data_IF_505636074606
#
_entry.id   IF_505636074606
#
_cell.length_a   1.000
_cell.length_b   1.000
_cell.length_c   1.000
_cell.angle_alpha   90.00
_cell.angle_beta   90.00
_cell.angle_gamma   90.00
#
_symmetry.space_group_name_H-M   'P 1'
#
loop_
_entity.id
_entity.type
_entity.pdbx_description
1 polymer ?
#
# COMPACT_ATOMS: atom_id res chain seq x y z
N UNK A 1 2.23 15.43 18.34
CA UNK A 1 1.58 15.08 18.59
C UNK A 1 -0.30 15.16 17.37
N UNK A 2 -0.19 14.53 16.54
CA UNK A 2 -1.20 15.20 15.75
C UNK A 2 -2.64 15.07 16.33
N UNK A 3 -3.84 15.95 16.26
CA UNK A 3 -4.83 15.74 16.65
C UNK A 3 -5.73 15.34 15.45
N UNK A 4 -6.19 14.58 15.56
CA UNK A 4 -7.29 14.02 14.49
C UNK A 4 -9.27 14.74 15.39
N UNK A 5 -9.41 15.41 14.11
CA UNK A 5 -10.92 15.64 13.84
C UNK A 5 -11.95 14.31 13.78
N UNK A 6 -13.02 13.67 14.18
CA UNK A 6 -13.57 13.14 14.01
C UNK A 6 -14.73 12.72 13.83
N UNK A 7 -15.11 13.94 12.88
CA UNK A 7 -16.52 14.36 12.65
C UNK A 7 -17.33 13.28 12.09
N UNK A 8 -16.96 12.58 11.38
CA UNK A 8 -17.66 11.24 10.47
C UNK A 8 -18.04 10.30 11.07
N UNK A 9 -17.32 9.86 12.02
CA UNK A 9 -17.09 8.37 12.91
C UNK A 9 -17.94 8.65 14.14
N UNK A 10 -18.05 10.17 14.55
CA UNK A 10 -18.56 10.59 15.70
C UNK A 10 -20.40 10.48 14.99
N UNK A 11 -20.54 11.09 13.64
CA UNK A 11 -21.97 11.05 12.88
C UNK A 11 -22.66 10.11 13.06
N UNK A 12 -21.53 8.56 12.40
CA UNK A 12 -22.26 7.35 12.31
C UNK A 12 -22.01 6.59 13.15
N UNK A 13 -21.17 6.64 14.31
CA UNK A 13 -21.65 6.54 15.49
C UNK A 13 -23.48 6.49 16.20
N UNK A 14 -24.14 7.70 16.25
CA UNK A 14 -25.17 8.40 16.43
C UNK A 14 -26.54 8.35 15.37
N UNK A 15 -26.18 7.73 14.18
CA UNK A 15 -26.39 7.51 13.30
C UNK A 15 -27.37 8.55 12.57
N UNK A 16 -26.20 9.57 12.89
CA UNK A 16 -26.20 10.87 11.79
C UNK A 16 -25.48 11.12 10.46
N UNK A 17 -24.89 10.20 10.71
CA UNK A 17 -24.71 10.04 8.83
C UNK A 17 -25.26 9.43 8.07
N UNK A 18 -26.05 10.85 7.31
CA UNK A 18 -27.12 10.71 6.19
C UNK A 18 -26.61 11.57 5.26
N UNK A 19 -27.18 11.23 3.78
CA UNK A 19 -26.77 11.94 2.86
C UNK A 19 -27.78 13.53 2.69
N UNK A 20 -26.54 14.05 2.58
CA UNK A 20 -27.01 15.54 2.93
C UNK A 20 -26.25 16.30 4.23
N UNK A 21 -25.80 15.41 5.21
CA UNK A 21 -25.56 15.49 6.19
C UNK A 21 -24.89 17.01 6.22
N UNK A 22 -23.52 16.75 5.44
CA UNK A 22 -22.58 18.11 5.47
C UNK A 22 -23.32 19.35 4.75
N UNK A 23 -24.49 19.52 4.24
CA UNK A 23 -24.77 20.40 3.71
C UNK A 23 -25.74 21.18 4.96
N UNK A 24 -26.66 20.66 5.80
CA UNK A 24 -27.26 21.19 6.89
C UNK A 24 -26.32 21.06 8.11
N UNK A 25 -25.15 20.84 8.50
CA UNK A 25 -24.04 21.08 8.77
C UNK A 25 -23.60 22.37 8.81
N UNK A 26 -23.20 22.68 7.41
CA UNK A 26 -22.85 23.83 6.87
C UNK A 26 -23.72 24.69 7.13
N UNK A 27 -25.25 25.28 6.76
CA UNK A 27 -26.09 25.84 6.78
C UNK A 27 -26.46 26.13 7.99
N UNK A 28 -26.45 25.33 9.27
CA UNK A 28 -26.41 25.25 10.57
C UNK A 28 -25.44 25.89 10.97
N UNK A 29 -24.26 25.45 10.73
CA UNK A 29 -23.07 26.39 11.55
C UNK A 29 -22.46 27.45 11.09
N UNK A 30 -23.37 27.98 9.87
CA UNK A 30 -23.31 29.12 9.13
C UNK A 30 -21.42 29.40 8.30
N UNK A 31 -21.18 28.28 8.24
CA UNK A 31 -20.28 28.33 7.09
C UNK A 31 -19.69 28.04 6.07
N UNK A 32 -18.96 27.57 4.92
CA UNK A 32 -18.94 27.21 3.93
C UNK A 32 -19.05 25.39 4.01
N UNK A 33 -19.81 24.76 3.21
CA UNK A 33 -19.82 23.43 2.53
C UNK A 33 -18.43 23.00 2.59
N UNK A 34 -17.66 23.14 2.24
CA UNK A 34 -16.50 22.70 1.38
C UNK A 34 -15.32 22.74 3.10
N UNK A 35 -15.62 24.05 3.93
CA UNK A 35 -14.60 23.70 5.41
C UNK A 35 -15.65 22.46 6.24
N UNK A 36 -16.60 22.45 6.34
CA UNK A 36 -17.44 21.50 6.81
C UNK A 36 -16.74 19.80 6.14
N UNK A 37 -16.84 19.82 4.91
CA UNK A 37 -16.41 18.75 4.09
C UNK A 37 -15.09 18.20 4.27
N UNK A 38 -13.72 19.03 4.59
CA UNK A 38 -12.64 19.22 5.17
C UNK A 38 -12.79 18.90 6.59
N UNK A 39 -13.60 19.34 6.97
CA UNK A 39 -13.47 18.54 8.80
C UNK A 39 -14.23 17.37 8.78
N UNK A 40 -15.39 17.02 8.35
CA UNK A 40 -15.63 15.75 8.24
C UNK A 40 -14.94 14.68 7.30
N UNK A 41 -14.02 14.91 6.45
CA UNK A 41 -13.03 14.03 6.01
C UNK A 41 -11.54 14.01 6.85
N UNK A 42 -11.54 14.23 8.50
CA UNK A 42 -10.43 14.50 8.72
C UNK A 42 -9.31 15.91 7.93
N UNK A 43 -9.40 16.52 6.63
CA UNK A 43 -8.52 17.77 5.61
C UNK A 43 -8.32 18.56 6.85
N UNK A 44 -8.93 19.06 7.47
CA UNK A 44 -8.26 20.38 7.70
C UNK A 44 -7.65 20.37 8.97
N UNK A 45 -6.85 21.49 8.70
CA UNK A 45 -5.38 21.75 9.56
C UNK A 45 -5.57 22.43 11.08
N UNK A 46 -6.84 23.04 11.09
CA UNK A 46 -7.34 23.40 11.99
C UNK A 46 -9.06 23.54 12.42
N UNK A 47 -9.19 23.77 13.21
CA UNK A 47 -10.58 24.04 13.39
C UNK A 47 -11.05 25.62 14.16
N UNK A 48 -11.55 26.30 14.32
CA UNK A 48 -11.85 27.46 14.92
C UNK A 48 -12.45 27.18 16.23
N UNK A 49 -12.47 27.76 17.36
CA UNK A 49 -12.78 27.62 18.68
C UNK A 49 -15.00 27.68 18.32
N UNK A 50 -14.93 28.75 17.84
CA UNK A 50 -16.37 29.27 17.32
C UNK A 50 -17.02 28.45 16.55
N UNK A 51 -16.58 27.89 15.44
CA UNK A 51 -16.96 26.88 14.74
C UNK A 51 -17.14 25.15 15.34
N UNK A 52 -16.21 25.17 16.59
CA UNK A 52 -15.90 23.91 17.24
C UNK A 52 -17.29 23.93 18.32
N UNK A 53 -17.74 25.26 18.88
CA UNK A 53 -18.76 24.93 19.70
C UNK A 53 -19.38 25.46 19.28
N UNK A 54 -19.85 25.41 17.67
CA UNK A 54 -21.76 25.49 16.83
C UNK A 54 -21.34 23.73 16.89
N UNK A 55 -20.64 23.20 16.33
CA UNK A 55 -20.31 21.72 15.98
C UNK A 55 -20.98 20.98 16.93
N UNK A 56 -20.45 21.18 18.22
CA UNK A 56 -20.90 20.67 19.52
C UNK A 56 -21.95 20.95 19.94
N UNK A 57 -22.84 22.23 19.42
CA UNK A 57 -24.29 22.55 20.21
C UNK A 57 -25.25 21.76 18.81
N UNK A 58 -25.12 21.85 17.96
CA UNK A 58 -25.66 20.93 16.82
C UNK A 58 -25.53 19.25 17.25
N UNK A 59 -25.02 18.48 17.58
CA UNK A 59 -24.25 17.17 18.28
C UNK A 59 -25.18 17.43 19.29
N UNK A 60 -25.42 18.25 20.61
CA UNK A 60 -26.04 18.35 21.63
C UNK A 60 -27.69 18.23 21.56
N UNK A 61 -27.85 18.90 20.94
CA UNK A 61 -28.95 18.87 20.01
C UNK A 61 -30.00 17.72 19.53
N UNK A 62 -28.60 16.86 18.95
CA UNK A 62 -29.10 15.52 18.17
C UNK A 62 -28.92 14.41 19.05
N UNK A 63 -28.89 14.18 20.55
CA UNK A 63 -28.63 13.47 21.96
C UNK A 63 -27.29 12.95 22.16
N UNK A 64 -26.38 13.58 20.77
CA UNK A 64 -24.84 13.44 21.57
C UNK A 64 -24.82 13.83 22.96
N UNK A 65 -23.82 12.95 24.05
CA UNK A 65 -24.00 12.85 25.09
C UNK A 65 -23.02 13.82 25.26
N UNK A 66 -23.17 14.72 26.44
CA UNK A 66 -22.30 16.13 26.43
C UNK A 66 -20.99 15.59 27.20
N UNK A 67 -20.29 14.66 27.82
CA UNK A 67 -19.56 14.30 28.19
C UNK A 67 -18.56 14.03 27.23
N UNK A 68 -19.40 13.49 26.13
CA UNK A 68 -18.48 12.76 24.94
C UNK A 68 -18.22 14.23 24.07
N UNK A 69 -18.41 15.37 24.73
CA UNK A 69 -18.34 16.93 23.72
C UNK A 69 -17.52 17.51 24.73
N UNK A 70 -16.23 18.35 23.83
CA UNK A 70 -15.80 17.87 22.27
C UNK A 70 -14.58 16.79 22.19
N UNK A 71 -14.47 16.13 23.52
CA UNK A 71 -13.32 15.32 23.41
C UNK A 71 -13.50 14.21 22.02
N UNK A 72 -14.89 13.76 21.93
CA UNK A 72 -15.36 12.64 21.34
C UNK A 72 -15.30 13.37 19.22
N UNK A 73 -15.16 14.50 19.30
CA UNK A 73 -14.35 15.31 17.94
C UNK A 73 -13.00 15.43 18.01
N UNK A 74 -12.41 14.89 18.84
CA UNK A 74 -10.91 14.94 18.93
C UNK A 74 -10.56 13.15 18.88
N UNK A 75 -9.52 12.71 18.02
CA UNK A 75 -9.07 11.80 18.42
C UNK A 75 -7.29 12.33 18.66
N UNK A 76 -6.47 11.07 19.36
CA UNK A 76 -5.09 11.17 19.16
C UNK A 76 -4.95 10.76 17.50
N UNK A 77 -4.87 11.70 16.77
CA UNK A 77 -4.27 11.63 15.75
C UNK A 77 -3.21 10.57 15.25
N UNK A 78 -3.70 9.44 14.29
CA UNK A 78 -2.75 8.57 13.95
C UNK A 78 -1.45 9.07 13.83
N UNK A 79 -0.60 8.25 14.56
CA UNK A 79 1.04 8.38 14.22
C UNK A 79 1.00 8.50 12.91
N UNK A 80 2.01 9.22 11.73
CA UNK A 80 2.24 9.01 10.91
C UNK A 80 3.09 8.02 10.77
N UNK A 81 3.48 7.40 9.12
CA UNK A 81 3.44 6.11 9.17
C UNK A 81 4.91 5.51 9.67
N UNK A 82 5.97 6.92 9.37
CA UNK A 82 7.61 6.65 10.03
C UNK A 82 7.20 6.76 11.50
N UNK A 83 6.65 7.64 11.78
CA UNK A 83 6.50 7.20 13.83
C UNK A 83 5.53 6.08 14.02
N UNK A 84 4.49 5.56 13.56
CA UNK A 84 3.89 4.76 13.39
C UNK A 84 4.90 3.31 13.96
N UNK A 85 5.77 3.08 12.76
CA UNK A 85 6.89 2.30 12.87
C UNK A 85 7.90 2.44 13.83
N UNK A 86 8.33 3.21 13.95
CA UNK A 86 9.69 3.94 15.18
C UNK A 86 9.09 3.59 16.30
N UNK A 87 7.57 3.87 16.57
CA UNK A 87 6.36 3.72 18.15
C UNK A 87 6.39 1.97 18.55
N UNK A 88 6.16 1.23 16.89
CA UNK A 88 5.13 -0.19 17.14
C UNK A 88 6.60 -0.69 17.86
N UNK A 89 8.00 -0.56 18.20
CA UNK A 89 9.26 -1.29 18.81
C UNK A 89 9.66 -2.41 17.97
N UNK A 90 10.67 -2.90 18.36
CA UNK A 90 11.41 -4.12 17.82
C UNK A 90 11.78 -4.11 16.26
N UNK A 91 12.33 -4.81 15.76
CA UNK A 91 13.06 -4.64 14.43
C UNK A 91 12.23 -4.49 13.17
N UNK A 92 12.52 -3.56 12.51
CA UNK A 92 12.46 -3.26 11.10
C UNK A 92 13.01 -3.62 10.00
N UNK A 93 12.72 -4.86 9.66
CA UNK A 93 12.87 -6.02 8.35
C UNK A 93 12.36 -5.43 6.78
N UNK A 94 13.43 -4.80 6.01
CA UNK A 94 13.30 -4.40 4.45
C UNK A 94 13.69 -6.09 3.84
N UNK A 95 12.68 -6.20 2.92
CA UNK A 95 12.78 -7.81 2.24
C UNK A 95 13.05 -7.54 0.60
N UNK A 96 13.76 -7.78 -0.04
CA UNK A 96 14.54 -7.32 -0.94
C UNK A 96 14.67 -8.87 -2.17
N UNK A 97 14.36 -9.06 -3.16
CA UNK A 97 14.91 -9.85 -4.08
C UNK A 97 16.13 -9.47 -4.30
N UNK A 98 16.78 -10.97 -4.65
CA UNK A 98 18.46 -11.22 -5.39
C UNK A 98 18.71 -12.31 -6.40
N UNK A 99 18.49 -11.73 -6.98
CA UNK A 99 18.70 -12.15 -8.91
C UNK A 99 19.75 -13.09 -8.56
N UNK A 100 19.33 -14.48 -8.88
CA UNK A 100 20.50 -15.43 -9.04
C UNK A 100 20.12 -15.79 -10.30
N UNK A 101 20.98 -15.53 -11.99
CA UNK A 101 20.80 -16.09 -12.77
C UNK A 101 21.69 -17.36 -13.00
N UNK A 102 20.69 -18.28 -13.67
CA UNK A 102 21.48 -19.64 -13.82
C UNK A 102 21.73 -19.83 -15.22
N UNK A 103 22.79 -20.57 -15.09
CA UNK A 103 23.44 -20.83 -16.17
C UNK A 103 23.85 -22.51 -15.51
N UNK A 104 23.25 -23.52 -16.82
CA UNK A 104 23.85 -24.96 -16.64
C UNK A 104 23.51 -25.46 -15.27
N UNK A 105 22.34 -24.94 -14.63
CA UNK A 105 22.05 -25.57 -12.90
C UNK A 105 22.86 -24.60 -11.96
N UNK A 106 23.79 -23.87 -12.31
CA UNK A 106 24.65 -22.54 -10.99
C UNK A 106 24.59 -21.50 -11.44
N UNK A 107 24.55 -20.68 -10.02
CA UNK A 107 24.61 -19.25 -9.89
C UNK A 107 25.79 -18.76 -10.47
N UNK A 108 25.62 -17.97 -11.49
CA UNK A 108 26.63 -17.47 -12.04
C UNK A 108 27.08 -16.19 -11.15
N UNK A 109 26.29 -15.08 -10.68
CA UNK A 109 26.40 -13.95 -9.91
C UNK A 109 25.26 -13.88 -9.58
N UNK A 110 25.48 -12.64 -8.36
CA UNK A 110 23.90 -12.39 -7.22
C UNK A 110 24.38 -10.61 -7.41
N UNK A 111 22.87 -10.11 -7.63
CA UNK A 111 22.97 -8.95 -7.05
C UNK A 111 21.29 -8.43 -6.90
N UNK A 112 21.21 -7.03 -6.64
CA UNK A 112 19.56 -6.58 -6.11
C UNK A 112 19.20 -5.54 -7.35
N UNK A 113 18.08 -5.20 -7.72
CA UNK A 113 17.89 -4.30 -8.10
C UNK A 113 18.02 -2.78 -8.20
N UNK A 114 18.95 -2.11 -8.72
CA UNK A 114 19.16 -0.72 -8.44
C UNK A 114 17.76 0.28 -7.80
N UNK A 115 16.74 0.40 -8.68
CA UNK A 115 15.36 0.59 -7.90
C UNK A 115 15.01 0.20 -6.76
N UNK A 116 14.93 -1.20 -6.71
CA UNK A 116 15.18 -1.60 -5.59
C UNK A 116 15.57 -1.20 -4.35
N UNK A 117 16.98 -1.42 -4.56
CA UNK A 117 17.62 -0.79 -3.42
C UNK A 117 17.66 0.76 -2.86
N UNK A 118 17.71 1.63 -4.30
CA UNK A 118 17.11 3.44 -4.25
C UNK A 118 16.04 3.51 -2.74
N UNK A 119 14.72 2.94 -2.97
CA UNK A 119 13.52 2.73 -2.30
C UNK A 119 14.47 1.91 -0.97
N UNK A 120 14.95 1.45 -0.69
CA UNK A 120 14.87 1.08 0.62
C UNK A 120 15.77 1.90 1.57
N UNK A 121 16.82 2.46 0.76
CA UNK A 121 17.91 3.34 1.00
C UNK A 121 17.24 4.79 1.53
N UNK A 122 15.98 4.93 0.51
CA UNK A 122 15.55 5.96 1.07
C UNK A 122 14.66 6.06 2.61
N UNK A 123 14.04 4.44 2.49
CA UNK A 123 13.18 4.47 3.52
C UNK A 123 14.27 4.50 4.55
N UNK A 124 15.65 3.49 4.35
CA UNK A 124 16.72 3.47 6.16
C UNK A 124 16.53 4.58 6.00
N UNK A 125 16.99 5.65 5.27
CA UNK A 125 17.16 7.30 5.87
C UNK A 125 16.59 7.97 6.69
N UNK A 126 15.00 7.49 5.80
CA UNK A 126 14.34 7.82 6.84
C UNK A 126 13.72 7.93 8.23
N UNK A 127 13.94 6.09 7.93
CA UNK A 127 13.89 5.47 9.66
C UNK A 127 15.11 6.05 10.28
N UNK A 128 15.89 6.16 9.95
CA UNK A 128 17.33 6.40 10.49
C UNK A 128 17.59 8.15 11.73
N UNK A 129 16.84 8.52 10.45
CA UNK A 129 16.86 10.60 11.12
C UNK A 129 15.91 10.51 12.09
N UNK A 130 15.04 9.32 12.58
CA UNK A 130 14.26 9.70 13.94
C UNK A 130 12.77 10.10 13.88
N UNK A 131 11.93 10.35 14.72
CA UNK A 131 11.28 11.26 14.25
C UNK A 131 11.06 12.13 15.54
N UNK A 132 10.27 12.97 15.13
CA UNK A 132 9.87 14.36 15.22
C UNK A 132 9.63 14.69 17.46
N UNK A 133 9.27 13.32 17.61
CA UNK A 133 8.99 13.27 18.72
C UNK A 133 9.94 12.56 19.72
N UNK A 134 11.22 12.44 19.03
CA UNK A 134 12.26 11.77 20.30
C UNK A 134 12.23 9.90 20.53
N UNK A 135 11.60 9.58 19.76
CA UNK A 135 11.46 7.85 19.43
C UNK A 135 13.05 7.90 18.88
N UNK A 136 13.51 7.01 19.20
CA UNK A 136 14.93 6.76 18.93
C UNK A 136 14.58 5.84 17.03
N UNK A 137 15.78 5.56 17.05
CA UNK A 137 15.91 4.91 15.62
C UNK A 137 15.80 3.43 15.69
N UNK A 138 14.62 2.31 15.25
CA UNK A 138 14.46 1.27 15.39
C UNK A 138 15.62 0.51 14.98
N UNK A 139 15.92 -0.20 15.19
CA UNK A 139 16.76 -1.58 14.60
C UNK A 139 16.61 -1.92 13.18
N UNK A 140 17.05 -1.68 12.17
CA UNK A 140 17.01 -2.04 10.43
C UNK A 140 17.73 -2.95 10.82
N UNK A 141 17.24 -4.06 9.38
CA UNK A 141 17.30 -5.31 9.01
C UNK A 141 17.49 -5.65 7.50
N UNK A 142 18.45 -5.45 6.80
CA UNK A 142 17.82 -6.07 5.20
C UNK A 142 18.12 -7.53 5.29
N UNK A 143 17.16 -8.11 4.16
CA UNK A 143 17.22 -9.43 4.12
C UNK A 143 17.06 -9.43 2.80
N UNK A 144 18.13 -10.44 1.92
CA UNK A 144 17.94 -10.11 0.52
C UNK A 144 17.09 -12.18 0.26
N UNK A 145 16.10 -12.06 -0.24
CA UNK A 145 15.39 -13.23 -0.64
C UNK A 145 15.80 -14.01 -2.11
N UNK A 146 16.62 -15.32 -2.54
CA UNK A 146 17.10 -15.53 -3.19
C UNK A 146 15.85 -15.71 -4.54
N UNK A 147 15.86 -15.51 -5.39
CA UNK A 147 15.16 -16.29 -7.06
C UNK A 147 15.96 -16.16 -7.70
N UNK A 148 15.56 -17.34 -8.30
CA UNK A 148 16.43 -18.36 -9.93
C UNK A 148 15.56 -17.94 -10.75
N UNK A 149 16.49 -16.89 -11.96
CA UNK A 149 15.82 -16.82 -13.44
C UNK A 149 16.64 -17.10 -14.31
N UNK A 150 16.01 -17.00 -15.83
CA UNK A 150 17.28 -17.58 -16.40
C UNK A 150 16.14 -16.05 -17.69
N UNK A 151 17.30 -15.12 -17.63
CA UNK A 151 16.93 -13.86 -18.69
C UNK A 151 16.94 -14.72 -19.73
N UNK A 152 17.02 -15.26 -20.74
CA UNK A 152 17.04 -15.59 -21.69
C UNK A 152 15.62 -16.63 -21.99
N UNK A 153 15.19 -16.78 -20.67
CA UNK A 153 13.58 -17.63 -21.39
C UNK A 153 12.92 -17.26 -20.41
N UNK A 154 11.65 -16.63 -21.03
CA UNK A 154 10.38 -16.36 -19.96
C UNK A 154 9.48 -17.18 -19.62
N UNK A 155 10.02 -18.27 -19.85
CA UNK A 155 9.36 -19.59 -18.82
C UNK A 155 10.25 -19.95 -17.56
N UNK A 156 9.47 -20.03 -16.48
CA UNK A 156 10.38 -20.64 -15.13
C UNK A 156 10.42 -21.71 -15.38
N UNK A 157 11.28 -22.11 -15.00
CA UNK A 157 11.91 -23.71 -14.53
C UNK A 157 11.22 -24.18 -13.44
N UNK A 158 10.02 -25.28 -13.60
CA UNK A 158 9.26 -25.55 -12.45
C UNK A 158 10.21 -25.93 -11.51
N UNK A 159 10.92 -26.80 -11.35
CA UNK A 159 12.32 -27.13 -10.15
C UNK A 159 12.69 -26.17 -9.39
N UNK A 160 13.68 -24.79 -10.22
CA UNK A 160 14.04 -24.16 -9.62
C UNK A 160 12.88 -23.31 -8.78
N UNK A 161 11.75 -22.92 -9.31
CA UNK A 161 10.57 -22.59 -8.78
C UNK A 161 9.82 -22.93 -7.48
N UNK A 162 9.85 -24.28 -7.22
CA UNK A 162 9.48 -24.79 -6.37
C UNK A 162 10.27 -24.95 -5.28
N UNK A 163 11.25 -25.15 -5.00
CA UNK A 163 12.50 -24.63 -4.72
C UNK A 163 12.34 -23.60 -3.94
N UNK A 164 12.54 -22.72 -4.79
CA UNK A 164 12.08 -20.70 -4.39
C UNK A 164 11.52 -20.77 -3.33
N UNK A 165 10.14 -21.10 -3.84
CA UNK A 165 8.69 -21.14 -3.32
C UNK A 165 8.94 -21.70 -1.63
N UNK A 166 9.84 -22.75 -1.92
CA UNK A 166 9.92 -23.62 -0.25
C UNK A 166 10.60 -23.12 0.67
N UNK A 167 11.69 -22.58 0.21
CA UNK A 167 12.82 -21.64 1.09
C UNK A 167 11.75 -20.42 1.28
N UNK A 168 11.03 -19.50 0.60
CA UNK A 168 10.59 -18.49 0.66
C UNK A 168 9.32 -18.59 1.56
N UNK A 169 8.87 -19.57 1.15
CA UNK A 169 7.71 -20.21 2.58
C UNK A 169 8.09 -20.15 3.47
N UNK A 170 9.07 -20.95 4.29
CA UNK A 170 9.61 -20.78 5.65
C UNK A 170 10.04 -19.54 6.17
N UNK A 171 10.55 -18.66 5.17
CA UNK A 171 11.50 -17.17 6.13
C UNK A 171 9.85 -16.49 6.39
N UNK A 172 8.17 -16.70 5.22
CA UNK A 172 7.21 -16.23 5.49
C UNK A 172 6.92 -16.77 7.24
N UNK A 173 6.42 -17.79 6.83
CA UNK A 173 6.21 -18.86 8.39
C UNK A 173 6.82 -17.98 9.24
N UNK A 174 8.36 -17.96 9.24
CA UNK A 174 9.24 -17.33 10.46
C UNK A 174 8.24 -15.90 11.14
N UNK A 175 8.45 -14.82 9.66
CA UNK A 175 7.88 -14.07 9.83
C UNK A 175 6.16 -13.89 10.64
N UNK A 176 5.37 -14.51 10.28
CA UNK A 176 4.33 -15.06 10.96
C UNK A 176 4.29 -15.26 12.26
N UNK A 177 5.21 -15.98 12.57
CA UNK A 177 5.63 -17.18 14.11
C UNK A 177 6.13 -16.04 14.86
N UNK A 178 6.72 -14.86 14.75
CA UNK A 178 7.16 -13.75 15.40
C UNK A 178 6.75 -13.28 16.70
N UNK A 179 7.16 -13.72 17.68
CA UNK A 179 6.11 -13.10 18.63
C UNK A 179 6.18 -11.83 18.79
N UNK A 180 7.28 -10.96 18.66
CA UNK A 180 8.17 -9.87 19.21
C UNK A 180 7.18 -8.94 18.18
N UNK A 181 6.80 -7.93 18.57
CA UNK A 181 6.81 -6.15 17.80
C UNK A 181 7.72 -6.48 16.95
N UNK A 182 7.03 -5.84 15.52
CA UNK A 182 8.27 -5.40 14.53
C UNK A 182 7.50 -4.85 13.03
N UNK A 183 8.08 -4.08 12.10
CA UNK A 183 8.03 -4.14 11.16
C UNK A 183 8.53 -5.07 9.79
N UNK A 184 7.54 -5.20 9.28
CA UNK A 184 8.02 -5.94 7.85
C UNK A 184 7.68 -5.56 6.82
N UNK A 185 8.87 -4.90 5.58
CA UNK A 185 8.67 -4.19 4.56
C UNK A 185 9.29 -4.89 3.09
N UNK A 186 8.16 -5.14 2.22
CA UNK A 186 8.39 -5.82 1.18
C UNK A 186 8.41 -4.64 -0.13
N UNK A 187 9.96 -5.21 -0.63
CA UNK A 187 9.56 -4.31 -1.75
C UNK A 187 10.18 -4.87 -3.44
N UNK A 188 9.59 -4.52 -4.53
CA UNK A 188 9.41 -5.10 -5.53
C UNK A 188 8.48 -6.17 -5.72
N UNK A 189 7.87 -6.25 -6.82
CA UNK A 189 6.44 -7.11 -7.78
C UNK A 189 6.84 -8.46 -7.19
N UNK A 190 5.73 -9.16 -7.26
CA UNK A 190 6.02 -10.89 -7.46
C UNK A 190 6.77 -11.78 -8.09
N UNK A 191 7.21 -10.92 -9.10
CA UNK A 191 8.34 -11.58 -10.28
C UNK A 191 10.05 -11.49 -9.74
N UNK A 192 10.06 -10.74 -8.95
CA UNK A 192 11.29 -10.59 -8.14
C UNK A 192 11.75 -11.26 -6.92
N UNK A 193 10.36 -10.78 -5.47
CA UNK A 193 10.31 -10.91 -4.56
C UNK A 193 9.31 -11.68 -4.21
N UNK A 194 9.32 -13.30 -3.96
CA UNK A 194 8.52 -14.49 -3.82
C UNK A 194 7.90 -13.90 -2.31
N UNK A 195 8.29 -13.21 -1.82
CA UNK A 195 7.58 -13.18 -0.25
C UNK A 195 6.57 -12.26 -0.54
N UNK A 196 6.18 -11.61 -1.08
CA UNK A 196 5.21 -10.59 -1.66
C UNK A 196 4.25 -11.22 -2.18
N UNK A 197 3.99 -12.43 -3.04
CA UNK A 197 3.17 -13.40 -3.32
C UNK A 197 2.67 -14.18 -1.89
N UNK A 198 3.50 -14.41 -1.11
CA UNK A 198 2.85 -15.74 0.19
C UNK A 198 2.06 -14.30 0.68
N UNK A 199 2.68 -13.18 0.99
CA UNK A 199 2.36 -12.08 1.62
C UNK A 199 0.38 -11.67 1.33
N UNK A 200 0.75 -11.55 -0.12
CA UNK A 200 -0.89 -11.40 -0.58
C UNK A 200 -2.03 -12.57 -0.56
N UNK A 201 -1.09 -13.78 -0.94
CA UNK A 201 -2.13 -14.84 -0.66
C UNK A 201 -2.81 -15.07 0.43
N UNK A 202 -1.48 -14.65 1.71
CA UNK A 202 -2.14 -15.21 3.05
C UNK A 202 -3.50 -13.57 3.42
N UNK A 203 -3.11 -12.80 3.11
CA UNK A 203 -3.94 -11.37 3.54
C UNK A 203 -5.65 -11.30 3.00
N UNK A 204 -5.16 -12.20 1.53
CA UNK A 204 -7.04 -12.42 0.71
C UNK A 204 -7.47 -13.94 0.84
N UNK A 205 -6.64 -14.51 1.77
CA UNK A 205 -6.98 -16.45 1.39
C UNK A 205 -7.03 -16.79 0.40
N UNK A 206 -6.10 -16.97 -0.43
CA UNK A 206 -5.54 -17.52 -1.54
C UNK A 206 -4.33 -18.60 -1.71
N UNK A 207 -4.40 -19.07 -2.80
CA UNK A 207 -2.90 -20.13 -2.90
C UNK A 207 -2.00 -19.47 -3.53
N UNK A 208 -0.59 -19.02 -3.04
CA UNK A 208 0.26 -18.03 -3.80
C UNK A 208 0.75 -19.11 -5.10
N UNK A 209 1.46 -18.58 -6.13
CA UNK A 209 2.06 -19.27 -7.19
C UNK A 209 0.90 -19.81 -8.32
N UNK A 210 -1.04 -19.51 -7.54
CA UNK A 210 -1.46 -20.13 -8.34
C UNK A 210 -2.47 -19.39 -9.37
N UNK A 211 -2.67 -19.45 -10.82
CA UNK A 211 -3.64 -18.53 -11.36
C UNK A 211 -5.13 -18.61 -10.63
N UNK A 212 -5.74 -17.55 -10.59
CA UNK A 212 -7.17 -17.56 -10.23
C UNK A 212 -7.82 -18.74 -11.05
N UNK A 213 -8.55 -19.15 -10.29
CA UNK A 213 -9.94 -20.14 -11.39
C UNK A 213 -11.08 -19.26 -10.51
N UNK A 214 -12.04 -19.18 -11.53
CA UNK A 214 -13.21 -18.58 -10.56
C UNK A 214 -13.41 -17.24 -10.14
N UNK A 215 -14.14 -17.06 -9.02
CA UNK A 215 -14.22 -15.56 -9.08
C UNK A 215 -13.26 -14.76 -8.21
N UNK A 216 -12.67 -13.46 -8.44
CA UNK A 216 -11.67 -13.03 -7.42
C UNK A 216 -11.40 -13.11 -6.14
N UNK A 217 -10.01 -13.47 -5.96
CA UNK A 217 -9.91 -13.50 -4.56
C UNK A 217 -8.78 -12.09 -4.28
N UNK A 218 -8.42 -11.58 -4.95
CA UNK A 218 -7.58 -10.26 -4.82
C UNK A 218 -8.14 -9.07 -5.30
N UNK A 219 -8.75 -7.50 -5.03
CA UNK A 219 -9.17 -6.73 -5.67
C UNK A 219 -8.03 -6.14 -6.74
N UNK A 220 -6.92 -6.65 -7.59
CA UNK A 220 -5.84 -5.99 -8.00
C UNK A 220 -5.30 -7.28 -9.13
N UNK A 221 -5.19 -7.54 -10.06
CA UNK A 221 -4.71 -8.39 -11.03
C UNK A 221 -3.24 -7.31 -11.98
N UNK A 222 -2.04 -8.09 -12.02
CA UNK A 222 -0.68 -7.69 -13.06
C UNK A 222 -0.73 -8.39 -13.95
N UNK A 223 -1.31 -7.93 -15.33
CA UNK A 223 -1.22 -8.55 -16.25
C UNK A 223 -0.03 -7.75 -17.04
N UNK A 224 0.93 -9.15 -17.47
CA UNK A 224 2.39 -9.19 -17.45
C UNK A 224 2.55 -8.59 -19.35
N UNK A 225 4.14 -8.17 -19.49
CA UNK A 225 4.29 -7.88 -20.72
C UNK A 225 4.81 -9.49 -21.40
N UNK A 226 4.80 -9.47 -22.97
CA UNK A 226 5.65 -10.66 -23.64
C UNK A 226 6.83 -10.95 -22.95
N UNK A 227 7.83 -9.58 -22.79
CA UNK A 227 8.95 -9.72 -22.30
C UNK A 227 9.19 -10.38 -20.66
N UNK A 228 8.10 -10.51 -20.34
CA UNK A 228 8.45 -10.62 -18.51
C UNK A 228 8.57 -11.75 -18.53
N UNK A 229 9.13 -12.57 -17.54
CA UNK A 229 9.07 -13.57 -17.31
C UNK A 229 7.64 -14.09 -16.53
N UNK A 230 7.02 -15.24 -16.95
CA UNK A 230 5.30 -15.68 -17.04
C UNK A 230 5.79 -16.14 -15.14
N UNK A 231 5.48 -15.80 -14.35
CA UNK A 231 5.88 -16.28 -12.97
C UNK A 231 4.72 -16.26 -12.46
N UNK A 232 4.25 -18.27 -12.32
CA UNK A 232 2.59 -18.08 -11.69
C UNK A 232 2.25 -17.40 -10.38
N UNK A 233 0.88 -17.03 -10.54
CA UNK A 233 0.52 -15.86 -9.45
C UNK A 233 -0.46 -16.02 -9.07
N UNK A 234 -1.26 -15.77 -8.14
CA UNK A 234 -2.68 -15.38 -7.27
C UNK A 234 -3.09 -13.66 -7.46
N UNK A 235 -2.54 -12.99 -7.94
CA UNK A 235 -2.56 -11.53 -8.52
C UNK A 235 -1.94 -11.30 -9.82
N UNK A 236 -1.31 -12.19 -10.67
CA UNK A 236 -0.81 -11.69 -12.05
C UNK A 236 -0.66 -12.75 -12.51
N UNK A 237 -0.43 -12.67 -14.40
CA UNK A 237 -0.16 -13.94 -15.68
C UNK A 237 -0.45 -13.03 -16.75
N UNK A 238 -0.29 -13.65 -17.51
CA UNK A 238 -0.62 -13.12 -19.00
C UNK A 238 -2.19 -12.36 -19.31
N UNK A 239 -2.49 -12.80 -18.76
CA UNK A 239 -4.03 -12.19 -18.89
C UNK A 239 -5.44 -12.12 -17.72
N UNK A 240 -6.11 -11.07 -17.42
CA UNK A 240 -7.10 -11.24 -16.40
C UNK A 240 -8.35 -11.86 -16.32
N UNK A 241 -8.26 -12.90 -15.73
CA UNK A 241 -9.54 -13.65 -16.11
C UNK A 241 -10.90 -13.35 -15.79
N UNK A 242 -10.49 -11.86 -14.68
CA UNK A 242 -12.07 -11.59 -14.65
C UNK A 242 -12.12 -10.54 -15.53
N UNK A 243 -12.06 -10.35 -16.07
CA UNK A 243 -12.60 -8.94 -17.03
C UNK A 243 -12.29 -9.34 -18.87
N UNK A 244 -13.10 -9.10 -19.44
CA UNK A 244 -13.58 -9.47 -20.88
C UNK A 244 -12.78 -8.45 -21.73
N UNK A 245 -12.80 -7.26 -21.52
CA UNK A 245 -12.32 -6.15 -22.40
C UNK A 245 -10.38 -5.87 -21.71
N UNK A 246 -10.47 -5.58 -22.17
CA UNK A 246 -8.36 -5.37 -21.78
C UNK A 246 -7.57 -6.26 -21.28
N UNK A 247 -8.57 -7.51 -21.22
CA UNK A 247 -7.79 -8.70 -20.62
C UNK A 247 -6.50 -9.31 -20.85
N UNK A 248 -5.55 -8.80 -22.04
CA UNK A 248 -4.37 -8.81 -22.16
C UNK A 248 -3.71 -7.40 -22.14
N UNK A 249 -4.14 -6.33 -21.67
CA UNK A 249 -3.59 -5.51 -22.12
C UNK A 249 -2.18 -5.00 -20.65
N UNK A 250 -1.07 -4.77 -21.30
CA UNK A 250 0.03 -5.08 -19.86
C UNK A 250 -0.13 -3.94 -18.50
N UNK A 251 -0.33 -4.38 -17.41
CA UNK A 251 -0.35 -3.09 -15.98
C UNK A 251 -0.82 -3.55 -15.02
N UNK A 252 -1.27 -2.66 -14.37
CA UNK A 252 -2.17 -3.02 -13.31
C UNK A 252 -3.64 -2.95 -13.44
N UNK A 253 -4.45 -3.97 -13.09
CA UNK A 253 -6.04 -4.29 -13.48
C UNK A 253 -6.76 -4.05 -11.63
N UNK A 254 -7.45 -3.56 -11.38
CA UNK A 254 -8.08 -3.09 -10.04
C UNK A 254 -9.53 -3.44 -10.43
N UNK A 255 -10.06 -3.45 -8.95
CA UNK A 255 -11.58 -3.23 -8.86
C UNK A 255 -11.93 -1.95 -8.51
N UNK A 256 -12.39 -1.25 -9.23
CA UNK A 256 -12.77 0.17 -8.80
C UNK A 256 -14.08 0.11 -7.54
N UNK A 257 -14.28 1.44 -7.07
CA UNK A 257 -15.45 1.85 -6.11
C UNK A 257 -17.18 0.96 -6.76
N UNK A 258 -17.66 1.10 -7.63
CA UNK A 258 -18.37 0.18 -8.72
C UNK A 258 -18.50 -0.68 -8.71
N UNK A 259 -16.81 -1.66 -7.87
CA UNK A 259 -16.97 -2.98 -8.58
C UNK A 259 -16.80 -3.15 -9.97
N UNK A 260 -16.29 -2.27 -11.12
CA UNK A 260 -15.79 -3.09 -12.12
C UNK A 260 -14.39 -2.58 -12.18
N UNK A 261 -13.93 -3.62 -12.94
CA UNK A 261 -12.27 -3.90 -13.04
C UNK A 261 -12.02 -2.23 -14.27
N UNK A 262 -10.70 -1.84 -13.89
CA UNK A 262 -10.21 -0.34 -14.33
C UNK A 262 -9.12 -1.14 -14.87
N UNK A 263 -7.98 -0.69 -15.73
CA UNK A 263 -6.79 -1.04 -16.31
C UNK A 263 -5.96 0.48 -15.45
N UNK A 264 -4.82 0.69 -15.59
CA UNK A 264 -3.98 1.27 -15.21
C UNK A 264 -2.83 0.86 -16.56
N UNK A 265 -3.11 1.07 -17.63
CA UNK A 265 -1.74 0.44 -18.68
C UNK A 265 -0.32 1.12 -18.17
N UNK A 266 0.56 -0.24 -18.65
CA UNK A 266 1.70 0.49 -18.70
C UNK A 266 1.74 0.46 -20.08
N UNK A 267 2.30 1.78 -20.45
CA UNK A 267 2.85 2.72 -22.03
C UNK A 267 4.20 2.62 -21.50
N UNK A 268 5.27 2.39 -22.77
CA UNK A 268 6.66 2.28 -22.78
C UNK A 268 6.72 3.90 -22.73
N UNK A 269 7.87 4.11 -21.31
CA UNK A 269 8.29 5.64 -21.58
C UNK A 269 6.81 7.02 -20.93
N UNK A 270 5.58 6.72 -20.61
CA UNK A 270 4.56 7.43 -20.22
C UNK A 270 3.97 7.60 -19.62
N UNK A 271 3.90 5.89 -19.33
CA UNK A 271 2.60 5.75 -18.63
C UNK A 271 3.35 4.36 -17.63
N UNK A 272 2.60 4.24 -16.17
CA UNK A 272 2.80 2.83 -15.45
C UNK A 272 2.20 2.84 -14.53
N UNK A 273 1.98 1.90 -13.15
CA UNK A 273 1.12 1.81 -12.44
C UNK A 273 1.84 0.87 -11.61
N UNK A 274 1.68 0.57 -9.65
CA UNK A 274 1.91 0.01 -9.24
C UNK A 274 0.94 -0.53 -7.79
N UNK A 275 1.34 -0.84 -6.72
CA UNK A 275 0.29 -1.25 -5.36
C UNK A 275 0.88 -1.00 -4.25
N UNK A 276 0.63 -0.20 -3.33
CA UNK A 276 1.46 -0.29 -1.82
C UNK A 276 0.16 -0.78 -0.81
N UNK A 277 0.73 -1.62 -0.41
CA UNK A 277 -0.39 -2.21 1.08
C UNK A 277 0.00 -1.82 1.89
N UNK A 278 -0.57 -1.82 2.73
CA UNK A 278 -0.50 -1.30 4.34
C UNK A 278 -1.52 -2.06 5.25
N UNK A 279 -0.90 -2.90 5.97
CA UNK A 279 -1.21 -3.43 7.21
C UNK A 279 -0.52 -3.24 8.63
N UNK A 280 -1.52 -2.85 9.50
CA UNK A 280 -1.36 -2.81 10.33
C UNK A 280 -2.10 -3.67 11.79
N UNK A 281 -1.32 -4.81 12.40
CA UNK A 281 -2.22 -5.88 12.77
C UNK A 281 -1.93 -5.20 14.64
N UNK A 282 -2.99 -5.03 15.07
CA UNK A 282 -2.87 -4.29 16.69
C UNK A 282 -2.28 -5.39 17.59
N UNK A 283 -2.85 -6.79 17.28
CA UNK A 283 -2.95 -7.57 17.75
C UNK A 283 -1.47 -8.57 18.32
N UNK A 284 -0.86 -8.47 17.39
CA UNK A 284 0.46 -8.15 17.12
C UNK A 284 1.43 -7.54 17.18
N UNK A 285 0.96 -6.24 17.79
CA UNK A 285 1.86 -4.90 17.32
C UNK A 285 2.95 -5.35 16.22
N UNK A 286 2.33 -5.67 14.96
CA UNK A 286 3.16 -5.24 13.88
C UNK A 286 2.99 -4.75 12.45
N UNK A 287 3.19 -3.85 11.81
CA UNK A 287 3.20 -3.55 10.64
C UNK A 287 3.77 -4.21 9.50
N UNK A 288 3.10 -3.98 8.45
CA UNK A 288 3.64 -4.65 7.37
C UNK A 288 3.14 -3.20 5.89
N UNK A 289 4.55 -3.52 5.25
CA UNK A 289 4.30 -2.83 4.33
C UNK A 289 4.65 -3.35 2.95
N UNK A 290 4.03 -3.02 1.87
CA UNK A 290 4.61 -4.11 0.60
C UNK A 290 4.17 -3.03 -0.39
N UNK A 291 5.35 -2.91 -1.12
CA UNK A 291 5.65 -1.65 -2.28
C UNK A 291 5.97 -2.49 -3.88
N UNK A 292 5.23 -2.38 -4.49
CA UNK A 292 5.87 -3.02 -5.72
C UNK A 292 4.77 -1.88 -7.22
N UNK A 293 5.91 -1.74 -7.94
CA UNK A 293 5.41 -1.10 -9.36
C UNK A 293 5.36 -2.37 -10.18
N UNK A 294 4.80 -2.21 -11.44
CA UNK A 294 4.29 -2.90 -12.61
C UNK A 294 5.80 -3.04 -12.90
N UNK A 295 6.67 -2.24 -13.17
CA UNK A 295 8.06 -2.04 -13.13
C UNK A 295 9.11 -1.58 -12.47
N UNK A 296 10.15 -1.94 -12.28
CA UNK A 296 11.06 -1.46 -11.58
C UNK A 296 11.10 0.04 -11.45
N UNK A 297 10.95 0.65 -12.73
CA UNK A 297 10.97 2.24 -12.59
C UNK A 297 9.63 3.20 -11.92
N UNK A 298 8.56 2.53 -12.08
CA UNK A 298 7.43 2.46 -10.87
C UNK A 298 7.84 2.05 -9.29
N UNK A 299 8.51 1.40 -9.28
CA UNK A 299 9.05 0.76 -7.78
C UNK A 299 9.32 1.99 -7.56
N UNK A 300 10.30 2.79 -8.03
CA UNK A 300 11.41 3.52 -7.41
C UNK A 300 10.17 4.90 -7.17
N UNK A 301 9.83 5.22 -8.31
CA UNK A 301 8.58 6.54 -8.19
C UNK A 301 7.51 6.39 -6.95
N UNK A 302 7.02 5.31 -7.04
CA UNK A 302 6.25 5.12 -5.50
C UNK A 302 7.06 5.14 -4.01
N UNK A 303 8.04 4.44 -4.47
CA UNK A 303 8.98 4.62 -3.11
C UNK A 303 8.98 5.61 -2.48
N UNK A 304 9.73 6.73 -3.71
CA UNK A 304 10.02 8.00 -3.28
C UNK A 304 8.93 8.67 -2.72
N UNK A 305 7.65 8.84 -3.59
CA UNK A 305 5.94 8.92 -2.87
C UNK A 305 6.43 8.75 -1.69
N UNK A 306 5.98 7.62 -1.62
CA UNK A 306 5.82 7.06 -0.32
C UNK A 306 6.51 7.45 1.04
N UNK A 307 7.75 7.74 0.83
CA UNK A 307 8.97 8.85 1.86
C UNK A 307 8.19 10.30 2.42
N UNK A 308 8.29 10.70 0.78
CA UNK A 308 7.97 12.07 1.12
C UNK A 308 6.41 12.37 1.53
N UNK A 309 5.20 11.83 0.68
CA UNK A 309 3.95 11.98 1.33
C UNK A 309 3.08 10.62 1.72
N UNK A 310 4.00 10.26 2.91
CA UNK A 310 3.35 9.11 3.54
C UNK A 310 2.06 9.14 3.60
N UNK A 311 1.41 10.44 4.54
CA UNK A 311 -0.08 10.54 4.60
C UNK A 311 -1.33 9.98 2.87
N UNK A 312 -0.12 9.64 1.87
CA UNK A 312 -1.14 9.00 0.63
C UNK A 312 -1.83 7.25 0.74
N UNK A 313 -0.58 7.17 2.03
CA UNK A 313 -0.76 5.74 1.41
C UNK A 313 -0.99 5.31 3.16
N UNK A 314 -0.86 6.10 3.95
CA UNK A 314 -1.45 6.10 5.46
C UNK A 314 -1.77 6.82 5.81
N UNK A 315 -3.18 6.35 7.10
CA UNK A 315 -3.77 5.02 7.55
C UNK A 315 -4.33 4.06 6.61
N UNK A 316 -4.68 2.52 6.86
CA UNK A 316 -5.30 1.82 6.11
C UNK A 316 -6.10 1.98 5.97
N UNK A 317 -7.21 1.99 4.82
CA UNK A 317 -8.72 2.28 4.78
C UNK A 317 -9.78 1.71 5.23
N UNK A 318 -9.84 -0.04 5.64
CA UNK A 318 -10.44 -0.81 6.47
C UNK A 318 -9.77 -1.22 7.60
N UNK A 319 -10.79 -0.57 8.45
CA UNK A 319 -10.71 -1.22 9.87
C UNK A 319 -11.57 -2.56 10.39
N UNK A 320 -10.54 -3.54 10.63
CA UNK A 320 -11.44 -4.47 11.30
C UNK A 320 -10.79 -4.76 13.31
N UNK A 321 -11.49 -5.54 13.84
CA UNK A 321 -11.13 -5.44 15.31
C UNK A 321 -9.90 -5.39 15.28
N UNK A 322 -9.13 -6.45 14.75
CA UNK A 322 -7.90 -6.63 15.43
C UNK A 322 -6.40 -6.30 14.37
N UNK A 323 -7.25 -5.55 13.26
CA UNK A 323 -5.97 -5.50 11.96
C UNK A 323 -6.59 -4.45 11.19
N UNK A 324 -6.30 -3.15 10.69
CA UNK A 324 -6.31 -2.55 9.68
C UNK A 324 -6.06 -2.50 8.31
N UNK A 325 -6.37 -2.26 7.16
CA UNK A 325 -5.87 -2.99 5.75
C UNK A 325 -5.77 -2.11 4.88
N UNK A 326 -4.90 -1.30 4.06
CA UNK A 326 -5.15 -0.28 3.22
C UNK A 326 -4.13 -1.26 1.81
N UNK A 327 -5.02 -0.69 0.80
CA UNK A 327 -4.36 -1.27 -0.46
C UNK A 327 -4.90 0.59 -1.32
N UNK A 328 -3.50 0.49 -2.19
CA UNK A 328 -3.09 1.90 -2.78
C UNK A 328 -2.99 1.58 -3.87
N UNK A 329 -3.84 1.57 -5.15
CA UNK A 329 -3.44 2.04 -6.40
C UNK A 329 -2.62 3.05 -6.66
N UNK A 330 -1.40 3.13 -7.77
CA UNK A 330 -0.49 4.01 -7.58
C UNK A 330 -0.55 4.44 -9.29
N UNK A 331 -0.82 5.43 -9.68
CA UNK A 331 -0.65 5.30 -11.24
C UNK A 331 -0.13 6.55 -11.56
N UNK A 332 0.78 6.26 -12.37
CA UNK A 332 2.41 7.25 -12.47
C UNK A 332 2.45 7.85 -14.05
N UNK A 333 2.44 9.11 -14.66
CA UNK A 333 2.95 9.46 -15.56
C UNK A 333 3.82 10.32 -15.70
N UNK A 334 5.15 9.90 -16.73
CA UNK A 334 6.60 10.23 -16.91
C UNK A 334 6.57 11.30 -17.74
N UNK A 335 7.09 12.05 -17.65
CA UNK A 335 8.23 13.62 -18.59
C UNK A 335 8.84 12.40 -19.69
N UNK A 336 8.35 13.12 -20.71
CA UNK A 336 8.96 12.67 -21.98
C UNK A 336 10.81 13.11 -21.76
N UNK A 337 11.72 12.40 -21.94
CA UNK A 337 12.99 12.48 -21.90
C UNK A 337 13.49 13.61 -23.40
N UNK A 338 13.26 14.77 -23.04
CA UNK A 338 13.97 15.25 -24.62
C UNK A 338 15.44 15.66 -24.99
N UNK A 339 16.27 14.46 -24.54
CA UNK A 339 17.29 14.48 -24.85
C UNK A 339 18.36 12.93 -24.79
N UNK A 340 19.53 12.44 -25.67
CA UNK A 340 20.09 11.46 -25.33
C UNK A 340 21.15 11.58 -24.54
N UNK A 341 20.78 12.77 -23.09
CA UNK A 341 21.70 13.12 -22.54
C UNK A 341 21.35 12.44 -21.19
N UNK A 342 19.63 11.92 -20.95
CA UNK A 342 19.50 11.52 -19.56
C UNK A 342 19.60 10.12 -19.27
N UNK A 343 21.39 9.89 -19.58
CA UNK A 343 21.51 8.77 -18.88
C UNK A 343 22.15 8.24 -17.80
N UNK A 344 21.67 9.34 -16.35
CA UNK A 344 21.79 9.24 -15.52
C UNK A 344 20.97 8.58 -14.71
N UNK A 345 19.68 8.03 -15.54
CA UNK A 345 18.87 7.24 -15.23
C UNK A 345 18.23 7.43 -13.67
N UNK A 346 18.11 8.96 -13.59
CA UNK A 346 17.08 9.09 -12.23
C UNK A 346 15.55 9.24 -12.46
N UNK A 347 14.58 8.78 -12.38
CA UNK A 347 13.38 7.98 -12.85
C UNK A 347 12.19 10.16 -12.45
N UNK A 348 12.41 10.38 -13.27
CA UNK A 348 11.49 12.06 -13.07
C UNK A 348 9.47 11.51 -13.46
N UNK A 349 9.46 11.89 -12.40
CA UNK A 349 7.76 11.60 -12.34
C UNK A 349 7.02 13.18 -11.97
N UNK A 350 6.57 12.95 -13.63
CA UNK A 350 5.24 14.02 -13.71
C UNK A 350 4.31 13.95 -12.68
N UNK A 351 3.49 12.74 -12.23
CA UNK A 351 2.03 13.01 -11.65
C UNK A 351 2.41 11.32 -11.14
N UNK A 352 2.16 10.88 -9.35
CA UNK A 352 1.36 10.18 -9.15
C UNK A 352 0.43 10.51 -8.31
N UNK A 353 -1.08 9.43 -9.29
CA UNK A 353 -2.38 9.50 -8.60
C UNK A 353 -2.07 8.08 -7.61
N UNK A 354 -2.71 8.64 -6.48
CA UNK A 354 -2.77 7.64 -5.45
C UNK A 354 -4.23 7.54 -5.19
N UNK A 355 -4.97 6.45 -5.63
CA UNK A 355 -6.30 5.65 -5.55
C UNK A 355 -6.76 4.83 -4.63
N UNK A 356 -6.57 5.30 -3.29
CA UNK A 356 -6.83 4.17 -1.80
C UNK A 356 -8.14 3.17 -2.38
N UNK A 357 -8.31 2.08 -2.30
CA UNK A 357 -9.47 0.96 -2.47
C UNK A 357 -10.36 1.37 -1.30
N UNK A 358 -11.11 1.37 -1.75
CA UNK A 358 -12.37 2.04 -0.74
C UNK A 358 -12.87 0.72 0.23
N UNK A 359 -13.14 1.04 1.73
CA UNK A 359 -13.11 -0.20 2.64
C UNK A 359 -14.26 -1.71 2.37
N UNK A 360 -15.31 -0.84 1.79
CA UNK A 360 -16.28 -1.66 1.34
C UNK A 360 -16.09 -2.53 0.22
N UNK A 361 -15.04 -2.68 -1.07
CA UNK A 361 -14.45 -2.92 -1.57
C UNK A 361 -13.25 -4.49 -0.99
N UNK A 362 -12.68 -3.56 -0.16
CA UNK A 362 -11.51 -4.66 1.04
C UNK A 362 -12.31 -5.70 1.31
N UNK A 363 -13.78 -5.30 2.18
CA UNK A 363 -13.99 -6.17 2.68
C UNK A 363 -14.96 -7.44 2.62
N UNK A 364 -14.85 -7.47 1.07
CA UNK A 364 -15.39 -8.33 0.19
C UNK A 364 -14.40 -9.53 0.38
N UNK A 365 -13.00 -9.03 0.37
CA UNK A 365 -11.81 -9.90 -0.30
C UNK A 365 -11.23 -10.44 0.83
N UNK A 366 -11.01 -9.63 2.13
CA UNK A 366 -9.94 -9.71 3.56
C UNK A 366 -11.00 -11.17 4.83
N UNK A 367 -10.87 -12.13 4.97
CA UNK A 367 -11.15 -13.08 5.49
C UNK A 367 -10.56 -12.88 7.23
#
# INVERSE_FOLDING_TARGET
>A
MKVEFRLKELLSRYGLDYHGVIGDLADWAGVNRHTIARLYNDRAASVSFVLLSRLCGWLAEREVPADELPGGLFGIGRAPLWNAMARQGGEVTIFLGEYQPVSTSEVTWRWISRRDSTVASEMVQQLSAGTKGGTPAPHLNLRYLPFRYSPADHIVDQKLLSEDMSRTREVFRQTQQNPQPGTVILIGSQRVNYLLEFFVADLFGCKPFTLPSGPPCVPFFSVYRQSDQNTPSCFGGPHNPFQQKDSTTPGVHFLNDRGNWVVCPWVREEQDAGVVIAVNDHRRKSITLALFGFSGRATEAIGKELVHKEDLFWPPTLKLKTREVGVFICRLAYTPSEGEHDAQGEVQVQTCDVTPLEARTLEKFIH
#
